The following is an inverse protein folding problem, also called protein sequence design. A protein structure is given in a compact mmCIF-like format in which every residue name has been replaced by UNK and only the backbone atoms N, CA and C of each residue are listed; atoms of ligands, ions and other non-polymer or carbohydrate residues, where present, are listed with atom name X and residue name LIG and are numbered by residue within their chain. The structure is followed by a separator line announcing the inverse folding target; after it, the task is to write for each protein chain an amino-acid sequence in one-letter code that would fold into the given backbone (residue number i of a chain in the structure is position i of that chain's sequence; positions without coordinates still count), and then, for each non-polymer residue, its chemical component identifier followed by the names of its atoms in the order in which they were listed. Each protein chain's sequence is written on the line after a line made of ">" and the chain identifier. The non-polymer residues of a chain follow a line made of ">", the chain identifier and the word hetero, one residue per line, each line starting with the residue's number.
data_IF_967304908688
#
_entry.id   IF_967304908688
#
_cell.length_a   1.000
_cell.length_b   1.000
_cell.length_c   1.000
_cell.angle_alpha   90.00
_cell.angle_beta   90.00
_cell.angle_gamma   90.00
#
_symmetry.space_group_name_H-M   'P 1'
#
loop_
_entity.id
_entity.type
_entity.pdbx_description
1 polymer ?
#
# COMPACT_ATOMS: atom_id res chain seq x y z
N UNK A 1 5.18 4.16 -11.58
CA UNK A 1 3.96 2.40 -11.34
C UNK A 1 3.15 2.68 -12.90
N UNK A 2 2.80 1.50 -13.13
CA UNK A 2 2.11 1.32 -14.63
C UNK A 2 0.68 1.60 -14.45
N UNK A 3 0.38 1.98 -15.70
CA UNK A 3 -1.71 2.62 -15.80
C UNK A 3 -2.42 1.72 -15.38
N UNK A 4 -2.10 0.40 -15.51
CA UNK A 4 -3.19 -0.82 -14.80
C UNK A 4 -3.10 -0.69 -13.69
N UNK A 5 -2.30 -0.94 -13.02
CA UNK A 5 -1.86 -1.13 -11.08
C UNK A 5 -2.63 0.05 -11.04
N UNK A 6 -2.63 1.37 -11.47
CA UNK A 6 -3.10 2.59 -11.25
C UNK A 6 -4.32 2.69 -11.15
N UNK A 7 -5.04 1.86 -11.98
CA UNK A 7 -6.47 1.71 -12.33
C UNK A 7 -7.04 0.83 -11.26
N UNK A 8 -6.38 -0.36 -11.33
CA UNK A 8 -6.62 -1.06 -10.44
C UNK A 8 -7.16 -0.71 -8.60
N UNK A 9 -5.54 -0.21 -8.43
CA UNK A 9 -5.76 0.49 -7.01
C UNK A 9 -7.42 1.70 -6.92
N UNK A 10 -7.29 2.14 -8.13
CA UNK A 10 -8.81 3.11 -8.32
C UNK A 10 -9.64 2.12 -7.95
N UNK A 11 -9.85 1.34 -8.50
CA UNK A 11 -11.01 0.96 -8.47
C UNK A 11 -11.16 0.11 -7.17
N UNK A 12 -10.56 -0.52 -6.62
CA UNK A 12 -10.25 -1.37 -5.30
C UNK A 12 -10.66 -0.27 -4.24
N UNK A 13 -10.30 0.80 -4.10
CA UNK A 13 -10.39 1.89 -2.98
C UNK A 13 -11.53 3.16 -3.74
N UNK A 14 -12.35 2.51 -4.78
CA UNK A 14 -13.63 3.00 -5.27
C UNK A 14 -14.52 3.49 -4.38
N UNK A 15 -14.70 2.99 -3.00
CA UNK A 15 -15.94 2.79 -2.11
C UNK A 15 -14.63 4.33 -0.94
N UNK A 16 -13.42 4.37 -1.47
CA UNK A 16 -12.80 6.00 -0.49
C UNK A 16 -13.06 6.68 -1.03
N UNK A 17 -13.25 6.90 -2.42
CA UNK A 17 -13.67 8.31 -3.50
C UNK A 17 -14.87 9.03 -3.69
N UNK A 18 -15.67 8.53 -2.52
CA UNK A 18 -17.03 8.68 -2.61
C UNK A 18 -16.70 10.60 -2.02
N UNK A 19 -17.16 11.22 -2.57
CA UNK A 19 -16.73 13.20 -2.48
C UNK A 19 -17.60 13.17 -1.49
N UNK A 20 -16.28 14.40 -0.50
CA UNK A 20 -16.65 15.04 0.75
C UNK A 20 -15.95 14.70 1.41
N UNK A 21 -14.97 14.14 1.24
CA UNK A 21 -13.77 13.46 2.46
C UNK A 21 -12.20 13.74 1.88
N UNK A 22 -11.61 14.46 2.01
CA UNK A 22 -10.24 14.64 1.55
C UNK A 22 -9.29 13.63 2.66
N UNK A 23 -9.35 13.44 3.81
CA UNK A 23 -8.60 12.47 4.31
C UNK A 23 -8.52 11.10 3.54
N UNK A 24 -9.93 10.64 3.00
CA UNK A 24 -9.48 9.44 1.72
C UNK A 24 -9.24 9.38 0.67
N UNK A 25 -8.93 10.97 0.19
CA UNK A 25 -8.11 10.87 -1.11
C UNK A 25 -6.46 10.94 -0.48
N UNK A 26 -6.55 11.61 0.63
CA UNK A 26 -5.02 11.46 1.29
C UNK A 26 -4.83 10.01 1.59
N UNK A 27 -5.21 9.16 1.64
CA UNK A 27 -4.91 7.19 2.47
C UNK A 27 -5.04 6.77 0.78
N UNK A 28 -5.98 7.15 -0.15
CA UNK A 28 -5.16 6.68 -1.74
C UNK A 28 -4.15 6.92 -2.22
N UNK A 29 -3.66 8.46 -1.81
CA UNK A 29 -2.31 9.05 -2.48
C UNK A 29 -1.16 8.18 -1.54
N UNK A 30 -1.76 7.86 -0.23
CA UNK A 30 -0.71 7.16 0.73
C UNK A 30 -0.48 5.73 -0.10
N UNK A 31 -1.23 4.80 -0.39
CA UNK A 31 -1.29 3.87 -0.95
C UNK A 31 -0.65 3.71 -2.24
N UNK A 32 -1.00 4.70 -3.29
CA UNK A 32 -0.15 4.44 -4.18
C UNK A 32 1.39 4.90 -4.15
N UNK A 33 1.78 5.58 -3.22
CA UNK A 33 3.35 5.92 -2.89
C UNK A 33 4.28 4.87 -2.46
N UNK A 34 3.06 4.17 -1.56
CA UNK A 34 3.39 3.19 -1.18
C UNK A 34 3.85 1.41 -2.45
N UNK A 35 2.99 1.70 -2.86
CA UNK A 35 3.09 0.76 -4.20
C UNK A 35 4.59 1.26 -5.19
N UNK A 36 4.83 2.41 -5.23
CA UNK A 36 5.63 3.16 -5.98
C UNK A 36 6.78 2.53 -5.43
N UNK A 37 7.08 2.80 -4.31
CA UNK A 37 8.18 2.76 -3.70
C UNK A 37 8.76 1.40 -3.85
N UNK A 38 7.99 0.30 -3.45
CA UNK A 38 7.73 -1.31 -3.77
C UNK A 38 8.48 -1.35 -5.44
N UNK A 39 7.44 -0.96 -6.25
CA UNK A 39 7.98 -1.33 -7.52
C UNK A 39 9.29 -0.42 -7.92
N UNK A 40 9.77 0.59 -7.70
CA UNK A 40 11.19 1.34 -7.69
C UNK A 40 11.87 -0.01 -7.40
N UNK A 41 12.16 -0.27 -6.28
CA UNK A 41 12.87 -1.40 -5.37
C UNK A 41 13.03 -2.74 -6.05
N UNK A 42 11.70 -3.59 -6.18
CA UNK A 42 11.83 -4.72 -6.71
C UNK A 42 11.16 -5.11 -7.70
N UNK A 43 11.57 -4.40 -9.21
CA UNK A 43 11.82 -4.83 -10.33
C UNK A 43 10.58 -5.63 -10.94
N UNK A 44 11.08 -6.56 -10.69
CA UNK A 44 9.96 -8.30 -10.91
C UNK A 44 8.65 -7.79 -10.61
N UNK A 45 7.85 -7.02 -9.82
CA UNK A 45 6.55 -6.42 -9.11
C UNK A 45 6.35 -5.62 -9.49
N UNK A 46 7.06 -4.53 -10.70
CA UNK A 46 6.75 -3.39 -11.39
C UNK A 46 5.24 -3.40 -11.87
N UNK A 47 5.15 -4.61 -12.41
CA UNK A 47 4.05 -4.76 -13.88
C UNK A 47 2.60 -5.16 -13.16
N UNK A 48 2.42 -5.53 -11.85
CA UNK A 48 1.50 -5.90 -11.63
C UNK A 48 1.11 -6.30 -10.03
N UNK A 49 0.21 -5.09 -9.67
CA UNK A 49 0.19 -5.24 -7.94
C UNK A 49 -0.15 -6.25 -6.87
N UNK A 50 -1.19 -7.31 -7.93
CA UNK A 50 -1.26 -8.64 -7.27
C UNK A 50 0.29 -9.18 -7.17
N UNK A 51 1.25 -9.45 -7.74
CA UNK A 51 2.65 -10.12 -7.20
C UNK A 51 2.85 -9.34 -6.30
N UNK A 52 2.69 -8.31 -5.91
CA UNK A 52 3.03 -7.76 -3.96
C UNK A 52 2.71 -9.00 -3.34
N UNK A 53 3.54 -9.99 -2.64
CA UNK A 53 3.56 -10.68 -1.78
C UNK A 53 4.18 -9.94 -0.32
N UNK A 54 4.09 -11.07 0.88
CA UNK A 54 4.68 -10.58 2.03
C UNK A 54 6.10 -10.30 2.15
N UNK A 55 6.83 -10.37 0.91
CA UNK A 55 8.39 -10.05 1.35
C UNK A 55 8.54 -8.59 0.73
N UNK A 56 8.08 -8.14 -0.39
CA UNK A 56 7.81 -6.82 -0.62
C UNK A 56 7.25 -5.64 0.06
N UNK A 57 6.15 -6.27 1.06
CA UNK A 57 6.10 -5.31 1.91
C UNK A 57 6.64 -5.37 3.53
N UNK A 58 7.73 -6.38 3.33
CA UNK A 58 8.71 -6.57 4.42
C UNK A 58 9.86 -5.64 4.04
N UNK A 59 10.26 -5.65 2.97
CA UNK A 59 11.23 -4.51 2.06
C UNK A 59 10.78 -3.16 2.57
N UNK A 60 9.44 -2.88 2.30
CA UNK A 60 8.68 -1.39 2.51
C UNK A 60 8.96 -0.75 3.98
N UNK A 61 8.61 -2.00 4.88
CA UNK A 61 8.88 -1.89 6.39
C UNK A 61 10.52 -1.53 6.53
N UNK A 62 11.53 -2.03 5.67
CA UNK A 62 12.66 -1.71 6.30
C UNK A 62 13.44 -0.69 5.54
N UNK A 63 12.47 -0.09 4.62
CA UNK A 63 13.29 1.02 3.86
C UNK A 63 12.66 2.31 4.88
N UNK A 64 11.49 1.94 5.27
CA UNK A 64 10.41 3.28 5.80
C UNK A 64 10.81 2.92 7.62
N UNK A 65 11.86 2.59 7.88
CA UNK A 65 12.01 2.53 9.39
C UNK A 65 12.41 3.51 10.31
N UNK A 66 12.74 4.59 9.70
CA UNK A 66 12.84 5.91 10.04
C UNK A 66 11.41 7.19 10.59
N UNK A 67 10.44 6.50 10.06
CA UNK A 67 9.16 7.05 10.49
C UNK A 67 8.14 6.63 11.42
N UNK A 68 8.06 7.86 11.75
CA UNK A 68 7.29 7.09 13.38
C UNK A 68 5.91 6.34 13.20
N UNK A 69 5.95 5.63 14.72
CA UNK A 69 5.09 4.49 14.79
C UNK A 69 3.63 4.78 14.31
N UNK A 70 2.97 6.13 14.78
CA UNK A 70 1.91 6.39 13.97
C UNK A 70 2.16 6.36 12.63
N UNK A 71 3.06 6.90 12.10
CA UNK A 71 2.64 6.83 10.47
C UNK A 71 2.62 5.62 9.88
N UNK A 72 3.36 4.66 10.03
CA UNK A 72 3.46 3.35 9.90
C UNK A 72 2.37 2.52 10.16
N UNK A 73 1.47 2.67 11.56
CA UNK A 73 0.07 1.99 11.53
C UNK A 73 -1.01 2.59 10.42
N UNK A 74 -0.51 3.99 10.46
CA UNK A 74 -1.78 4.12 9.33
C UNK A 74 -1.63 3.76 7.93
N UNK A 75 0.04 3.60 7.55
CA UNK A 75 0.24 3.56 6.22
C UNK A 75 -0.43 1.46 6.35
N UNK A 76 0.08 0.67 7.41
CA UNK A 76 -0.11 -0.45 7.55
C UNK A 76 -1.89 -0.89 7.79
N UNK A 77 -2.78 -0.01 7.90
CA UNK A 77 -4.04 0.06 8.21
C UNK A 77 -4.70 -0.11 6.71
N UNK A 78 -4.17 1.20 5.72
CA UNK A 78 -4.69 1.06 4.14
C UNK A 78 -4.23 -0.09 3.42
N UNK A 79 -2.61 -0.08 3.78
CA UNK A 79 -2.36 -1.79 3.09
C UNK A 79 -3.02 -2.69 3.31
N UNK A 80 -3.81 -2.87 4.68
CA UNK A 80 -4.30 -4.30 5.49
C UNK A 80 -5.86 -4.36 4.72
N UNK A 81 -6.32 -2.86 4.42
CA UNK A 81 -8.10 -2.28 3.70
C UNK A 81 -7.49 -3.26 2.32
N UNK A 82 -6.83 -2.68 1.60
CA UNK A 82 -6.39 -2.95 -0.14
C UNK A 82 -6.45 -3.83 -0.19
N UNK A 83 -5.78 -5.14 0.45
CA UNK A 83 -5.44 -6.58 0.22
C UNK A 83 -6.73 -7.18 0.30
N UNK A 84 -7.59 -6.40 1.61
CA UNK A 84 -8.69 -7.25 1.78
C UNK A 84 -9.59 -7.00 1.00
N UNK A 85 -10.06 -5.60 0.15
CA UNK A 85 -10.76 -5.57 -0.83
C UNK A 85 -10.51 -6.23 -2.25
N UNK A 86 -8.93 -6.11 -2.41
CA UNK A 86 -8.81 -6.35 -3.56
C UNK A 86 -8.49 -8.32 -3.68
N UNK A 87 -9.46 -9.23 -2.24
CA UNK A 87 -9.70 -10.37 -2.34
C UNK A 87 -8.66 -11.43 -2.37
N UNK A 88 -6.97 -11.09 -2.20
CA UNK A 88 -6.26 -11.63 -2.57
C UNK A 88 -5.61 -12.12 -1.14
N UNK A 89 -4.87 -13.19 -1.75
CA UNK A 89 -3.77 -14.41 -0.27
C UNK A 89 -3.32 -13.75 0.59
N UNK A 90 -2.88 -11.88 0.55
CA UNK A 90 -1.86 -11.39 1.21
C UNK A 90 -2.16 -11.40 2.15
N UNK A 91 -1.72 -11.63 3.58
CA UNK A 91 -1.52 -11.16 4.52
C UNK A 91 -0.18 -10.11 4.75
N UNK A 92 -0.75 -9.01 5.26
CA UNK A 92 -0.35 -7.40 5.47
C UNK A 92 0.89 -7.98 6.56
N UNK A 93 1.84 -7.99 6.61
CA UNK A 93 2.81 -8.04 8.07
C UNK A 93 2.75 -6.86 8.74
N UNK A 94 3.04 -6.76 10.11
CA UNK A 94 2.84 -5.36 10.79
C UNK A 94 4.10 -4.93 10.73
N UNK A 95 4.38 -3.30 10.83
CA UNK A 95 5.62 -3.01 10.58
C UNK A 95 6.25 -3.55 12.01
N UNK A 96 7.79 -3.68 12.29
CA UNK A 96 8.57 -3.70 13.50
C UNK A 96 7.80 -2.33 14.54
N UNK A 97 7.80 -2.51 15.67
CA UNK A 97 8.01 -1.61 16.41
C UNK A 97 9.40 -1.05 16.76
N UNK A 98 9.36 0.15 16.12
CA UNK A 98 10.46 0.63 16.61
C UNK A 98 10.28 1.48 18.64
N UNK A 99 11.01 0.89 19.50
CA UNK A 99 10.91 0.86 20.14
C UNK A 99 11.44 2.06 21.41
#
# INVERSE_FOLDING_TARGET
>A
MNPHSLRRINGVMSSYKKPGIEYRKKQVQRLINIFEDIFEHEGSVAEDILRVGRKHIIGYWRRTENETAVVRQEKFRILQYFFEMANTKVRVPPPKKIE
#
